data_IF_847950154008
#
_entry.id   IF_847950154008
#
_cell.length_a   1.000
_cell.length_b   1.000
_cell.length_c   1.000
_cell.angle_alpha   90.00
_cell.angle_beta   90.00
_cell.angle_gamma   90.00
#
_symmetry.space_group_name_H-M   'P 1'
#
loop_
_entity.id
_entity.type
_entity.pdbx_description
1 polymer ?
#
# COMPACT_ATOMS: atom_id res chain seq x y z
N UNK A 1 -23.31 21.85 10.24
CA UNK A 1 -22.00 22.51 10.30
C UNK A 1 -21.33 21.39 9.24
N UNK A 2 -21.13 22.26 8.52
CA UNK A 2 -20.97 20.95 6.94
C UNK A 2 -19.27 20.97 6.99
N UNK A 3 -18.71 20.18 7.48
CA UNK A 3 -16.89 20.41 6.94
C UNK A 3 -17.01 18.97 6.28
N UNK A 4 -17.53 19.02 4.82
CA UNK A 4 -17.08 17.61 3.97
C UNK A 4 -15.45 18.24 3.51
N UNK A 5 -14.49 17.83 4.49
CA UNK A 5 -13.17 18.13 3.85
C UNK A 5 -12.85 16.78 3.82
N UNK A 6 -12.98 16.13 2.71
CA UNK A 6 -12.00 15.04 2.61
C UNK A 6 -10.28 15.73 1.88
N UNK A 7 -9.87 16.69 3.17
CA UNK A 7 -8.53 16.28 3.05
C UNK A 7 -8.02 15.28 2.04
N UNK A 8 -7.41 15.38 0.79
CA UNK A 8 -6.99 15.16 0.18
C UNK A 8 -5.91 14.31 0.29
N UNK A 9 -5.74 13.47 1.32
CA UNK A 9 -4.71 12.80 1.82
C UNK A 9 -4.18 11.49 -0.26
N UNK A 10 -3.15 12.25 -0.27
CA UNK A 10 -2.37 11.96 -1.77
C UNK A 10 -2.06 10.24 -1.84
N UNK A 11 -2.93 9.72 -2.32
CA UNK A 11 -3.09 8.44 -2.11
C UNK A 11 -1.63 7.32 -2.16
N UNK A 12 -1.79 6.21 -1.55
CA UNK A 12 -0.28 5.66 -1.73
C UNK A 12 -0.39 5.09 -2.55
N UNK A 13 0.70 4.78 -3.23
CA UNK A 13 1.55 4.11 -4.29
C UNK A 13 2.37 3.19 -4.34
N UNK A 14 2.60 2.29 -5.10
CA UNK A 14 3.38 1.14 -5.16
C UNK A 14 3.64 0.99 -6.31
N UNK A 15 5.20 0.52 -6.47
CA UNK A 15 6.13 0.72 -7.52
C UNK A 15 7.28 -0.36 -6.84
N UNK A 16 7.18 -1.78 -8.14
CA UNK A 16 8.15 -2.77 -7.87
C UNK A 16 9.50 -2.58 -8.72
N UNK A 17 10.54 -3.00 -8.07
CA UNK A 17 11.71 -3.11 -8.74
C UNK A 17 12.47 -4.37 -8.81
N UNK A 18 12.68 -5.30 -9.62
CA UNK A 18 13.56 -6.26 -8.93
C UNK A 18 12.54 -6.79 -7.85
N UNK A 19 13.49 -7.09 -6.84
CA UNK A 19 13.11 -8.60 -5.41
C UNK A 19 12.69 -7.04 -3.91
N UNK A 20 12.24 -5.45 -4.48
CA UNK A 20 11.76 -4.78 -4.25
C UNK A 20 10.86 -3.81 -4.26
N UNK A 21 10.01 -3.49 -3.50
CA UNK A 21 8.48 -2.24 -3.46
C UNK A 21 8.82 -1.12 -2.86
N UNK A 22 8.39 -0.05 -3.33
CA UNK A 22 8.36 1.31 -2.76
C UNK A 22 7.39 2.23 -3.08
N UNK A 23 7.17 3.26 -2.32
CA UNK A 23 6.43 4.09 -2.57
C UNK A 23 6.21 5.31 -1.68
N UNK A 24 4.82 6.00 -1.82
CA UNK A 24 4.75 6.94 -0.98
C UNK A 24 3.35 6.09 -0.52
N UNK A 25 3.13 6.33 0.94
CA UNK A 25 2.33 5.70 2.00
C UNK A 25 1.27 6.45 2.59
N UNK A 26 1.03 7.57 2.09
CA UNK A 26 0.14 8.89 2.58
C UNK A 26 0.99 10.06 3.37
N UNK A 27 1.55 9.60 3.89
CA UNK A 27 2.65 10.82 4.93
C UNK A 27 4.09 10.85 4.25
N UNK A 28 4.55 9.23 4.41
CA UNK A 28 5.99 9.05 4.53
C UNK A 28 6.33 8.25 2.67
N UNK A 29 7.55 8.29 2.93
CA UNK A 29 7.97 7.12 1.82
C UNK A 29 8.01 5.89 2.43
N UNK A 30 7.97 4.84 1.34
CA UNK A 30 7.85 3.46 2.32
C UNK A 30 8.74 2.50 1.51
N UNK A 31 9.45 1.83 1.72
CA UNK A 31 10.55 0.64 1.04
C UNK A 31 10.68 -0.55 1.68
N UNK A 32 9.91 -1.92 1.11
CA UNK A 32 10.49 -3.18 1.48
C UNK A 32 11.01 -4.00 0.47
N UNK A 33 11.34 -5.47 0.92
CA UNK A 33 11.53 -6.40 -0.18
C UNK A 33 10.03 -6.96 -0.01
N UNK A 34 9.90 -7.56 -1.41
CA UNK A 34 9.12 -7.87 -2.19
C UNK A 34 9.60 -9.37 -2.60
N UNK A 35 8.98 -10.50 -1.93
CA UNK A 35 8.84 -11.51 -2.53
C UNK A 35 8.05 -12.01 -3.90
N UNK A 36 8.16 -12.80 -4.76
CA UNK A 36 6.88 -12.60 -5.95
C UNK A 36 6.71 -14.04 -6.09
N UNK A 37 6.01 -14.64 -5.86
CA UNK A 37 6.14 -15.22 -7.00
C UNK A 37 4.68 -15.84 -8.14
N UNK A 38 5.11 -16.93 -8.55
CA UNK A 38 3.56 -17.19 -9.73
C UNK A 38 2.01 -16.94 -8.78
N UNK A 39 1.85 -17.35 -7.19
CA UNK A 39 0.73 -17.05 -6.56
C UNK A 39 0.93 -16.51 -5.15
N UNK A 40 2.39 -15.87 -4.96
CA UNK A 40 2.04 -15.29 -3.74
C UNK A 40 3.06 -14.21 -4.25
N UNK A 41 3.06 -13.19 -3.22
CA UNK A 41 3.38 -11.81 -2.90
C UNK A 41 3.39 -11.92 -1.59
N UNK A 42 4.64 -11.74 -0.66
CA UNK A 42 5.14 -10.92 0.12
C UNK A 42 5.51 -9.93 0.22
N UNK A 43 5.81 -8.91 1.41
CA UNK A 43 6.95 -7.85 1.53
C UNK A 43 7.64 -8.51 2.78
N UNK A 44 8.44 -8.07 2.88
CA UNK A 44 10.09 -8.40 3.86
C UNK A 44 9.79 -7.46 4.71
N UNK A 45 10.88 -7.02 5.36
CA UNK A 45 11.08 -5.29 6.61
C UNK A 45 10.31 -4.20 5.73
N UNK A 46 9.31 -3.79 6.46
CA UNK A 46 8.37 -2.57 5.74
C UNK A 46 9.51 -1.68 6.57
N UNK A 47 9.86 -0.48 5.71
CA UNK A 47 10.46 0.27 6.60
C UNK A 47 9.75 1.71 6.22
N UNK A 48 9.34 2.89 6.84
CA UNK A 48 9.08 4.04 6.27
C UNK A 48 10.07 5.82 7.18
N UNK A 49 9.46 6.58 6.94
CA UNK A 49 10.53 7.89 6.79
C UNK A 49 9.87 8.34 8.42
N UNK A 50 10.41 9.21 9.05
CA UNK A 50 9.67 9.77 9.76
C UNK A 50 9.10 10.97 9.96
N UNK A 51 8.26 11.75 8.81
CA UNK A 51 7.99 13.07 8.54
C UNK A 51 6.29 13.15 9.16
N UNK A 52 6.26 14.06 9.88
CA UNK A 52 4.67 14.42 10.78
C UNK A 52 3.93 15.27 9.47
N UNK A 53 2.85 14.73 9.15
CA UNK A 53 2.15 15.13 8.62
C UNK A 53 0.76 15.58 9.00
N UNK A 54 -0.65 15.87 8.67
CA UNK A 54 -1.71 16.25 8.80
C UNK A 54 -2.52 14.45 9.31
N UNK A 55 -3.11 14.47 10.68
CA UNK A 55 -3.92 13.16 10.72
C UNK A 55 -4.26 12.03 9.96
N UNK A 56 -5.31 12.89 9.20
CA UNK A 56 -5.55 12.35 8.29
C UNK A 56 -4.63 11.54 7.12
N UNK A 57 -3.51 12.21 7.07
CA UNK A 57 -2.54 11.46 6.11
C UNK A 57 -1.57 10.43 6.82
N UNK A 58 -1.35 10.10 8.31
CA UNK A 58 -0.97 9.62 9.01
C UNK A 58 -1.76 8.48 9.05
N UNK A 59 -3.02 8.39 9.18
CA UNK A 59 -3.54 7.21 9.31
C UNK A 59 -4.27 6.68 8.25
N UNK A 60 -4.05 6.95 6.56
CA UNK A 60 -3.62 6.68 5.63
C UNK A 60 -2.44 5.73 5.25
N UNK A 61 -1.34 6.14 5.98
CA UNK A 61 -0.16 5.46 6.13
C UNK A 61 -0.42 4.34 7.13
N UNK A 62 -1.04 4.25 8.16
CA UNK A 62 -1.23 3.54 8.72
C UNK A 62 -2.12 2.11 8.03
N UNK A 63 -3.29 2.20 7.61
CA UNK A 63 -3.77 1.44 7.10
C UNK A 63 -3.40 0.95 6.03
N UNK A 64 -2.35 1.64 5.22
CA UNK A 64 -1.46 1.05 3.88
C UNK A 64 -0.50 0.20 4.51
N UNK A 65 0.29 0.55 5.60
CA UNK A 65 1.33 -0.34 5.82
C UNK A 65 0.72 -1.70 7.10
N UNK A 66 -0.41 -1.40 7.36
CA UNK A 66 -1.23 -2.81 7.92
C UNK A 66 -1.63 -3.85 6.42
N UNK A 67 -1.87 -3.10 5.75
CA UNK A 67 -2.54 -3.98 4.33
C UNK A 67 -1.40 -4.40 3.66
N UNK A 68 -0.19 -3.92 3.56
CA UNK A 68 0.90 -4.32 3.09
C UNK A 68 1.48 -5.78 4.04
N UNK A 69 1.50 -5.53 5.23
CA UNK A 69 1.86 -6.82 6.52
C UNK A 69 0.78 -7.89 6.30
N UNK A 70 -0.36 -7.79 5.87
CA UNK A 70 -1.09 -8.74 5.72
C UNK A 70 -1.49 -9.41 4.64
N UNK A 71 -0.94 -8.74 3.39
CA UNK A 71 -0.73 -9.30 1.84
C UNK A 71 0.02 -10.71 1.96
N UNK A 72 -0.60 -11.69 1.70
CA UNK A 72 0.16 -13.36 1.33
C UNK A 72 -0.32 -13.32 -0.28
N UNK A 73 -0.92 -12.51 -1.44
CA UNK A 73 -0.69 -13.08 -2.47
C UNK A 73 -1.35 -11.73 -3.18
N UNK A 74 -1.85 -11.72 -4.51
CA UNK A 74 -1.98 -10.44 -5.51
C UNK A 74 -3.01 -11.30 -6.56
N UNK A 75 -3.30 -10.69 -7.09
CA UNK A 75 -4.40 -10.81 -8.66
C UNK A 75 -4.35 -9.67 -9.30
N UNK A 76 -4.59 -9.55 -10.57
CA UNK A 76 -5.13 -8.75 -11.47
C UNK A 76 -6.03 -8.76 -11.93
N UNK A 77 -7.17 -7.64 -11.79
CA UNK A 77 -8.53 -7.72 -11.66
C UNK A 77 -8.81 -6.39 -12.18
N UNK A 78 -9.09 -6.76 -13.54
CA UNK A 78 -9.69 -5.67 -14.71
C UNK A 78 -8.88 -4.40 -14.43
N UNK A 79 -7.59 -4.93 -14.80
CA UNK A 79 -6.35 -4.04 -14.37
C UNK A 79 -6.25 -3.17 -13.44
N UNK A 80 -6.39 -3.85 -12.24
CA UNK A 80 -6.15 -3.23 -11.42
C UNK A 80 -5.37 -4.35 -10.57
N UNK A 81 -4.64 -3.91 -9.83
CA UNK A 81 -3.20 -5.03 -8.56
C UNK A 81 -4.25 -5.03 -7.57
N UNK A 82 -4.37 -6.05 -7.35
CA UNK A 82 -5.48 -6.32 -5.94
C UNK A 82 -4.72 -7.09 -4.77
N UNK A 83 -4.09 -6.66 -4.12
CA UNK A 83 -3.64 -7.31 -2.43
C UNK A 83 -4.31 -8.08 -1.95
N UNK A 84 -4.07 -9.36 -1.14
CA UNK A 84 -5.45 -10.48 -0.22
C UNK A 84 -4.61 -10.86 0.96
N UNK A 85 -5.27 -11.34 1.65
CA UNK A 85 -4.57 -12.08 2.59
C UNK A 85 -4.68 -13.26 2.94
N UNK A 86 -4.16 -13.80 3.95
CA UNK A 86 -4.29 -15.62 3.56
C UNK A 86 -5.59 -15.78 3.68
N UNK A 87 -6.44 -15.52 3.86
CA UNK A 87 -7.98 -15.79 4.09
C UNK A 87 -8.83 -16.05 2.12
N UNK A 88 -8.01 -14.94 1.80
CA UNK A 88 -8.46 -14.09 0.23
C UNK A 88 -9.31 -13.11 0.21
N UNK A 89 -9.14 -12.45 1.80
CA UNK A 89 -10.01 -11.36 1.83
C UNK A 89 -9.34 -10.41 1.04
N UNK A 90 -9.78 -9.17 0.20
CA UNK A 90 -8.70 -8.03 -0.34
C UNK A 90 -8.13 -7.03 0.98
N UNK A 91 -7.41 -6.77 0.66
CA UNK A 91 -6.63 -5.65 1.69
C UNK A 91 -6.48 -4.66 1.22
N UNK A 92 -5.98 -4.19 -0.48
CA UNK A 92 -5.53 -3.49 -0.87
C UNK A 92 -5.88 -3.17 -2.21
N UNK A 93 -6.23 -2.32 -3.01
CA UNK A 93 -6.63 -2.22 -4.91
C UNK A 93 -6.14 -1.17 -5.03
N UNK A 94 -5.06 -1.38 -6.50
CA UNK A 94 -4.25 -0.07 -6.87
C UNK A 94 -4.65 -0.46 -8.75
N UNK A 95 -4.69 1.04 -9.06
CA UNK A 95 -5.09 1.14 -10.61
C UNK A 95 -3.57 1.46 -11.07
N UNK A 96 -3.30 0.45 -12.05
CA UNK A 96 -2.02 1.53 -12.73
C UNK A 96 -2.00 3.03 -13.19
N UNK A 97 -0.93 3.38 -12.56
CA UNK A 97 -0.87 4.86 -13.05
C UNK A 97 0.60 4.86 -14.00
N UNK A 98 0.28 5.87 -14.96
CA UNK A 98 1.42 5.76 -16.33
C UNK A 98 2.43 6.63 -16.24
#
# INVERSE_FOLDING_TARGET
MMVNEAHSATPPTIAFAQDRASGYAGCNRWFASAGVTDQALEFGDVGTTRMMCSPPSMEAERAFMTALDDTRGYRIENGELVLYDIGGADVARFRRTN
#
